data_IF_297388801728
#
_entry.id   IF_297388801728
#
_cell.length_a   1.000
_cell.length_b   1.000
_cell.length_c   1.000
_cell.angle_alpha   90.00
_cell.angle_beta   90.00
_cell.angle_gamma   90.00
#
_symmetry.space_group_name_H-M   'P 1'
#
loop_
_entity.id
_entity.type
_entity.pdbx_description
1 polymer ?
#
# COMPACT_ATOMS: atom_id res chain seq x y z
N UNK A 1 -17.31 -3.93 2.68
CA UNK A 1 -17.18 -4.36 1.66
C UNK A 1 -17.45 -5.84 1.43
N UNK A 2 -18.63 -6.37 0.09
CA UNK A 2 -18.77 -7.80 0.26
C UNK A 2 -17.78 -7.96 -0.95
N UNK A 3 -17.14 -8.99 -1.30
CA UNK A 3 -16.49 -9.51 -2.23
C UNK A 3 -17.73 -10.50 -2.95
N UNK A 4 -17.88 -9.89 -4.36
CA UNK A 4 -18.22 -10.74 -5.27
C UNK A 4 -17.38 -12.44 -5.70
N UNK A 5 -18.58 -13.40 -5.93
CA UNK A 5 -17.60 -14.80 -6.12
C UNK A 5 -16.53 -14.53 -7.46
N UNK A 6 -16.64 -13.72 -8.14
CA UNK A 6 -15.96 -13.52 -9.83
C UNK A 6 -14.92 -12.60 -8.92
N UNK A 7 -14.42 -11.77 -7.88
CA UNK A 7 -13.80 -11.48 -7.47
C UNK A 7 -12.54 -12.16 -6.54
N UNK A 8 -13.47 -13.54 -6.12
CA UNK A 8 -12.87 -14.49 -5.21
C UNK A 8 -11.88 -15.04 -6.75
N UNK A 9 -12.74 -15.54 -7.33
CA UNK A 9 -12.05 -16.89 -8.25
C UNK A 9 -10.77 -15.83 -9.33
N UNK A 10 -10.68 -14.25 -9.17
CA UNK A 10 -9.43 -13.78 -9.58
C UNK A 10 -8.50 -13.23 -8.49
N UNK A 11 -8.94 -14.01 -7.27
CA UNK A 11 -7.81 -14.17 -6.30
C UNK A 11 -7.74 -12.55 -5.38
N UNK A 12 -8.70 -11.78 -6.08
CA UNK A 12 -8.88 -10.86 -4.66
C UNK A 12 -9.19 -10.67 -3.40
N UNK A 13 -8.30 -10.44 -2.79
CA UNK A 13 -8.45 -10.17 -1.19
C UNK A 13 -8.91 -9.19 -0.65
N UNK A 14 -10.16 -9.37 0.63
CA UNK A 14 -10.27 -8.43 1.47
C UNK A 14 -9.53 -7.47 1.67
N UNK A 15 -8.18 -7.52 2.42
CA UNK A 15 -7.03 -6.95 2.15
C UNK A 15 -6.63 -5.79 1.00
N UNK A 16 -6.54 -6.87 0.17
CA UNK A 16 -6.40 -5.93 -1.39
C UNK A 16 -6.94 -4.88 -1.50
N UNK A 17 -9.17 -5.27 -1.34
CA UNK A 17 -9.71 -4.07 -2.04
C UNK A 17 -9.58 -3.36 -0.71
N UNK A 18 -9.52 -2.96 0.56
CA UNK A 18 -9.06 -1.91 1.52
C UNK A 18 -8.01 -0.68 0.61
N UNK A 19 -6.82 -1.88 0.35
CA UNK A 19 -5.68 -1.18 -0.08
C UNK A 19 -5.82 -0.25 -1.44
N UNK A 20 -6.11 -0.75 -2.05
CA UNK A 20 -7.25 -0.30 -3.81
C UNK A 20 -7.86 0.96 -3.33
N UNK A 21 -8.27 1.72 -1.73
CA UNK A 21 -9.11 2.83 -1.25
C UNK A 21 -8.32 3.96 -1.84
N UNK A 22 -8.82 5.16 -2.25
CA UNK A 22 -8.36 5.85 -2.25
C UNK A 22 -8.15 6.88 -0.99
N UNK A 23 -7.24 7.14 -0.52
CA UNK A 23 -6.64 8.15 0.52
C UNK A 23 -6.20 9.51 0.12
N UNK A 24 -6.63 10.53 0.25
CA UNK A 24 -6.12 12.05 0.06
C UNK A 24 -5.09 12.58 1.08
N UNK A 25 -4.21 13.15 0.15
CA UNK A 25 -2.91 13.38 0.97
C UNK A 25 -3.57 14.89 2.34
N UNK A 26 -3.72 14.95 3.42
CA UNK A 26 -3.79 15.78 4.05
C UNK A 26 -2.96 17.54 3.81
N UNK A 27 -2.06 17.41 2.74
CA UNK A 27 -1.23 18.51 2.33
C UNK A 27 -1.58 19.37 1.47
N UNK A 28 -1.77 17.96 -0.04
CA UNK A 28 -2.04 18.96 -1.25
C UNK A 28 -3.23 18.68 -1.38
N UNK A 29 -4.33 17.46 -1.05
CA UNK A 29 -5.30 17.20 -1.49
C UNK A 29 -5.78 16.00 -2.58
N UNK A 30 -4.34 15.47 -3.08
CA UNK A 30 -4.27 14.36 -4.11
C UNK A 30 -4.48 13.08 -3.30
N UNK A 31 -5.75 12.61 -4.00
CA UNK A 31 -6.26 11.22 -4.29
C UNK A 31 -5.62 10.17 -4.82
N UNK A 32 -4.70 9.62 -4.00
CA UNK A 32 -3.97 8.44 -4.68
C UNK A 32 -4.58 7.04 -3.82
N UNK A 33 -4.52 5.61 -3.83
CA UNK A 33 -4.19 4.72 -3.29
C UNK A 33 -2.79 4.21 -2.51
N UNK A 34 -3.17 3.83 -1.26
CA UNK A 34 -2.42 2.51 -0.57
C UNK A 34 -1.13 2.17 -1.66
N UNK A 35 -1.68 1.23 -2.40
CA UNK A 35 -1.19 0.53 -3.84
C UNK A 35 -0.19 2.04 -4.04
N UNK A 36 -0.68 2.55 -4.55
CA UNK A 36 0.28 3.66 -5.64
C UNK A 36 1.33 4.47 -4.69
N UNK A 37 0.81 4.51 -3.45
CA UNK A 37 2.10 5.10 -2.69
C UNK A 37 2.49 4.22 -2.33
N UNK A 38 2.90 2.94 -1.94
CA UNK A 38 3.79 1.93 -1.87
C UNK A 38 4.35 1.58 -3.18
N UNK A 39 3.85 1.30 -4.22
CA UNK A 39 4.73 1.15 -5.50
C UNK A 39 5.49 2.19 -6.12
N UNK A 40 5.32 2.99 -6.00
CA UNK A 40 5.92 4.66 -6.18
C UNK A 40 6.58 5.14 -5.59
N UNK A 41 6.22 6.12 -4.58
CA UNK A 41 6.78 6.74 -3.69
C UNK A 41 7.03 6.27 -2.50
N UNK A 42 6.72 5.13 -1.79
CA UNK A 42 7.87 4.46 -0.78
C UNK A 42 8.78 3.46 -1.28
N UNK A 43 9.28 3.48 -2.71
CA UNK A 43 10.51 2.46 -3.47
C UNK A 43 11.52 2.85 -2.91
N UNK A 44 12.46 2.01 -2.70
CA UNK A 44 13.48 2.28 -1.99
C UNK A 44 13.74 2.36 -0.43
N UNK A 45 12.32 2.79 0.30
CA UNK A 45 12.32 2.74 1.75
C UNK A 45 12.80 1.66 2.88
N UNK A 46 13.86 1.12 3.19
CA UNK A 46 13.59 0.19 4.07
C UNK A 46 12.66 -0.06 5.25
N UNK A 47 12.75 1.33 5.73
CA UNK A 47 11.02 1.03 6.93
C UNK A 47 9.62 1.35 5.75
N UNK A 48 9.60 0.67 4.23
CA UNK A 48 8.52 0.51 4.20
C UNK A 48 8.58 -1.18 3.90
N UNK A 49 9.55 -1.71 3.78
CA UNK A 49 9.27 -3.22 3.57
C UNK A 49 9.28 -3.82 5.09
N UNK A 50 9.91 -2.97 6.09
CA UNK A 50 9.04 -4.15 7.34
C UNK A 50 7.77 -3.50 8.05
N UNK A 51 6.52 -2.93 7.20
CA UNK A 51 5.20 -3.11 7.78
C UNK A 51 5.20 -1.48 8.09
N UNK A 52 5.84 -0.90 7.98
CA UNK A 52 5.66 0.62 8.20
C UNK A 52 4.43 1.06 7.97
N UNK A 53 3.94 2.00 9.16
CA UNK A 53 2.38 2.53 8.92
C UNK A 53 2.36 3.58 8.54
N UNK A 54 2.85 4.18 7.68
CA UNK A 54 2.94 5.58 6.98
C UNK A 54 2.36 5.37 5.49
N UNK A 55 1.86 6.02 5.13
CA UNK A 55 1.54 6.51 3.22
C UNK A 55 2.37 7.55 2.95
N UNK A 56 3.04 7.40 2.05
CA UNK A 56 3.91 9.10 1.28
C UNK A 56 3.30 9.38 0.31
N UNK A 57 2.71 10.66 0.37
CA UNK A 57 1.95 11.46 -0.91
C UNK A 57 3.38 10.97 -2.11
N UNK A 58 2.71 11.16 -3.69
CA UNK A 58 3.13 11.02 -4.77
C UNK A 58 3.54 12.11 -5.34
N UNK A 59 2.81 13.31 -4.49
CA UNK A 59 3.26 14.60 -5.36
C UNK A 59 3.68 15.66 -4.23
N UNK A 60 3.75 15.56 -3.14
CA UNK A 60 4.42 16.42 -1.83
C UNK A 60 5.32 15.83 -0.96
N UNK A 61 5.06 14.26 -1.70
CA UNK A 61 6.16 13.63 -0.09
C UNK A 61 6.05 13.68 1.28
N UNK A 62 4.64 14.20 1.66
CA UNK A 62 4.77 13.81 3.27
C UNK A 62 3.95 12.81 3.15
N UNK A 63 4.51 12.22 4.29
CA UNK A 63 3.91 11.16 5.30
C UNK A 63 3.06 11.16 6.20
N UNK A 64 1.88 10.70 6.15
CA UNK A 64 1.41 10.85 6.96
C UNK A 64 0.49 9.03 7.72
N UNK A 65 0.14 9.12 8.94
CA UNK A 65 -0.12 7.83 9.30
C UNK A 65 -1.69 7.24 8.32
N UNK A 66 -1.66 5.71 8.18
CA UNK A 66 -2.77 5.35 7.53
C UNK A 66 -3.99 5.38 8.62
N UNK A 67 -3.63 6.04 9.81
CA UNK A 67 -5.07 5.95 11.02
C UNK A 67 -5.84 6.77 10.45
N UNK A 68 -7.17 6.26 10.18
CA UNK A 68 -8.16 7.09 9.38
C UNK A 68 -8.68 7.06 7.95
N UNK A 69 -7.82 7.16 7.18
CA UNK A 69 -8.63 6.46 5.51
C UNK A 69 -8.65 5.68 5.13
N UNK A 70 -7.97 4.74 6.23
CA UNK A 70 -8.31 3.01 6.08
C UNK A 70 -8.78 1.77 7.21
N UNK A 71 -8.32 2.27 8.12
CA UNK A 71 -8.71 2.12 9.25
C UNK A 71 -8.37 2.21 10.53
N UNK A 72 -9.07 2.42 11.76
CA UNK A 72 -8.36 2.64 13.02
C UNK A 72 -7.64 2.11 13.86
N UNK A 73 -7.49 0.84 13.02
CA UNK A 73 -6.82 -0.25 14.16
C UNK A 73 -5.72 -0.45 13.89
N UNK A 74 -4.59 -0.42 14.90
CA UNK A 74 -3.11 -0.31 14.17
C UNK A 74 -2.30 -1.73 14.05
N UNK A 75 -3.37 -2.81 14.50
CA UNK A 75 -3.04 -3.85 13.91
C UNK A 75 -3.21 -3.97 11.99
N UNK A 76 -4.71 -3.69 12.31
CA UNK A 76 -5.10 -3.88 10.84
C UNK A 76 -4.42 -3.03 10.01
N UNK A 77 -3.74 -1.66 10.50
CA UNK A 77 -2.71 -0.81 9.41
C UNK A 77 -1.51 -1.79 8.99
N UNK A 78 -0.90 -2.15 10.03
CA UNK A 78 0.28 -3.13 10.04
C UNK A 78 -0.02 -4.52 9.16
N UNK A 79 -0.87 -5.06 8.92
CA UNK A 79 -1.14 -6.24 7.81
C UNK A 79 -1.72 -5.66 6.89
N UNK A 80 -2.55 -4.79 6.55
CA UNK A 80 -2.63 -3.84 5.26
C UNK A 80 -1.27 -3.81 4.35
N UNK A 81 0.01 -2.90 5.58
CA UNK A 81 0.90 -2.49 5.26
C UNK A 81 1.87 -3.80 4.95
N UNK A 82 1.64 -4.93 5.60
CA UNK A 82 2.82 -6.23 4.92
C UNK A 82 2.41 -6.44 3.64
N UNK A 83 0.68 -6.82 3.77
CA UNK A 83 0.17 -7.45 2.73
C UNK A 83 0.88 -6.54 1.12
N UNK A 84 1.03 -5.41 1.13
CA UNK A 84 1.44 -4.71 0.15
C UNK A 84 2.76 -4.89 -0.13
N UNK A 85 3.50 -4.74 1.19
CA UNK A 85 5.14 -5.29 1.01
C UNK A 85 5.52 -6.56 0.36
N UNK A 86 4.59 -7.72 0.78
CA UNK A 86 4.44 -8.44 0.23
C UNK A 86 4.58 -8.72 -1.23
N UNK A 87 2.96 -7.77 -1.95
CA UNK A 87 2.55 -7.83 -3.72
C UNK A 87 4.35 -6.89 -4.11
N UNK A 88 4.89 -5.72 -3.45
CA UNK A 88 5.81 -5.21 -4.00
C UNK A 88 6.84 -5.53 -4.06
N UNK A 89 7.60 -6.56 -3.24
CA UNK A 89 8.60 -7.14 -3.06
C UNK A 89 8.47 -8.66 -4.27
N UNK A 90 7.23 -9.32 -3.85
CA UNK A 90 7.30 -10.21 -5.20
C UNK A 90 7.43 -9.74 -6.79
N UNK A 91 6.64 -8.28 -7.17
CA UNK A 91 7.11 -7.94 -8.18
C UNK A 91 8.83 -7.31 -8.32
N UNK A 92 8.85 -7.06 -7.28
CA UNK A 92 10.66 -6.64 -7.21
C UNK A 92 11.64 -7.95 -7.72
N UNK A 93 10.96 -9.06 -7.24
CA UNK A 93 11.76 -10.45 -6.95
C UNK A 93 11.46 -11.24 -8.35
N UNK A 94 10.48 -10.94 -9.22
CA UNK A 94 9.93 -11.46 -10.44
C UNK A 94 10.30 -10.69 -11.88
N UNK A 95 9.92 -9.39 -11.56
CA UNK A 95 10.13 -8.82 -12.77
C UNK A 95 10.81 -7.12 -12.62
N UNK A 96 11.61 -6.95 -10.92
CA UNK A 96 12.15 -6.23 -11.40
C UNK A 96 13.65 -6.69 -11.25
N UNK A 97 14.46 -5.93 -11.99
CA UNK A 97 16.05 -5.55 -12.02
C UNK A 97 16.81 -6.53 -11.10
N UNK A 98 17.27 -7.42 -10.81
CA UNK A 98 18.66 -7.48 -10.00
C UNK A 98 19.72 -6.37 -9.92
N UNK A 99 19.41 -5.65 -9.00
CA UNK A 99 20.50 -4.54 -8.98
C UNK A 99 21.72 -5.22 -9.24
N UNK A 100 22.69 -5.37 -10.42
CA UNK A 100 24.09 -5.18 -10.30
C UNK A 100 24.87 -4.77 -9.24
N UNK A 101 24.87 -5.37 -8.50
CA UNK A 101 26.02 -4.90 -7.25
C UNK A 101 26.82 -5.35 -7.96
#
# INVERSE_FOLDING_TARGET
MVLTDHMRQAGVTPALLKTTKKITCPRCGLEFSLFQSRAIACTGCPKASYGCQLARCLRCDTEFPLEGPLTKDWQRQKLLADYMNNIVSNYNKSVGKKGTR
#
